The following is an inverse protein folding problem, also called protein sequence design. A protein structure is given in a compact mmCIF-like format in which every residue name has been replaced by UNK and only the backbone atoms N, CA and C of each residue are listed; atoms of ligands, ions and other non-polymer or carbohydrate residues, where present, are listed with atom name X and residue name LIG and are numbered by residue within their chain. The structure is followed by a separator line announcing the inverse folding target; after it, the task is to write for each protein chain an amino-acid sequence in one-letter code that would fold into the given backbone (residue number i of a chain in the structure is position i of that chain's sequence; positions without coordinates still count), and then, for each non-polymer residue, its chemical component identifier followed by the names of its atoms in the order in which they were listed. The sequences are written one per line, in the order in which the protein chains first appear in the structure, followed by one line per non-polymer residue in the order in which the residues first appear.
data_IF_802427484737
#
_entry.id   IF_802427484737
#
_cell.length_a   1.000
_cell.length_b   1.000
_cell.length_c   1.000
_cell.angle_alpha   90.00
_cell.angle_beta   90.00
_cell.angle_gamma   90.00
#
_symmetry.space_group_name_H-M   'P 1'
#
loop_
_entity.id
_entity.type
_entity.pdbx_description
1 polymer ?
#
# COMPACT_ATOMS: atom_id res chain seq x y z
N UNK A 1 0.35 2.87 9.53
CA UNK A 1 -1.09 3.98 8.57
C UNK A 1 -1.46 4.52 9.95
N UNK A 2 -2.18 6.05 9.82
CA UNK A 2 -2.65 6.66 10.36
C UNK A 2 -4.44 6.47 10.35
N UNK A 3 -4.91 5.50 9.40
CA UNK A 3 -6.42 5.08 9.56
C UNK A 3 -6.25 4.08 8.24
N UNK A 4 -7.39 2.91 8.30
CA UNK A 4 -7.74 2.41 7.31
C UNK A 4 -8.58 2.96 6.41
N UNK A 5 -8.47 2.57 4.96
CA UNK A 5 -9.29 2.91 3.68
C UNK A 5 -10.59 1.75 3.98
N UNK A 6 -11.65 2.52 3.82
CA UNK A 6 -13.14 1.47 3.30
C UNK A 6 -13.17 0.80 1.85
N UNK A 7 -12.14 -0.35 2.14
CA UNK A 7 -12.77 -1.24 0.74
C UNK A 7 -13.68 -0.98 -0.10
N UNK A 8 -13.40 -0.80 -1.68
CA UNK A 8 -14.80 -0.40 -2.44
C UNK A 8 -14.67 -1.60 -3.78
N UNK A 9 -15.79 -2.46 -3.42
CA UNK A 9 -16.09 -3.75 -4.36
C UNK A 9 -15.87 -3.01 -5.65
N UNK A 10 -15.43 -3.82 -6.90
CA UNK A 10 -15.03 -3.41 -8.33
C UNK A 10 -15.23 -4.50 -8.73
N UNK A 11 -15.65 -4.09 -10.41
CA UNK A 11 -15.64 -5.04 -11.32
C UNK A 11 -14.51 -5.94 -11.65
N UNK A 12 -13.64 -4.97 -11.70
CA UNK A 12 -12.08 -5.15 -11.62
C UNK A 12 -11.49 -6.34 -10.86
N UNK A 13 -11.98 -6.92 -10.02
CA UNK A 13 -11.86 -8.04 -9.32
C UNK A 13 -11.81 -9.49 -9.91
N UNK A 14 -12.62 -9.20 -11.00
CA UNK A 14 -13.22 -10.37 -11.85
C UNK A 14 -11.77 -11.23 -12.63
N UNK A 15 -10.96 -9.78 -13.00
CA UNK A 15 -9.85 -10.09 -13.01
C UNK A 15 -8.60 -10.92 -12.38
N UNK A 16 -8.76 -10.86 -11.24
CA UNK A 16 -8.58 -12.07 -10.03
C UNK A 16 -8.84 -13.24 -9.94
N UNK A 17 -10.66 -13.37 -10.76
CA UNK A 17 -11.00 -14.40 -10.75
C UNK A 17 -10.72 -15.60 -11.53
N UNK A 18 -10.27 -14.87 -13.06
CA UNK A 18 -9.42 -15.06 -13.94
C UNK A 18 -8.64 -15.84 -14.10
N UNK A 19 -7.46 -14.97 -13.14
CA UNK A 19 -6.11 -15.73 -12.45
C UNK A 19 -6.41 -16.70 -11.66
N UNK A 20 -7.41 -16.90 -11.07
CA UNK A 20 -7.64 -18.74 -10.31
C UNK A 20 -7.87 -19.22 -11.14
N UNK A 21 -8.96 -19.18 -12.20
CA UNK A 21 -9.18 -19.95 -13.09
C UNK A 21 -8.17 -20.38 -13.86
N UNK A 22 -6.87 -19.30 -14.29
CA UNK A 22 -5.56 -19.85 -14.97
C UNK A 22 -4.90 -20.49 -14.16
N UNK A 23 -5.14 -20.26 -12.81
CA UNK A 23 -3.90 -20.97 -12.20
C UNK A 23 -4.50 -22.48 -11.63
N UNK A 24 -5.58 -22.76 -11.31
CA UNK A 24 -6.01 -23.83 -10.78
C UNK A 24 -6.77 -24.75 -11.94
N UNK A 25 -7.17 -24.16 -13.08
CA UNK A 25 -7.88 -25.32 -13.84
C UNK A 25 -6.97 -25.24 -14.93
N UNK A 26 -6.18 -24.56 -15.43
CA UNK A 26 -5.53 -24.51 -16.66
C UNK A 26 -3.68 -24.70 -16.39
N UNK A 27 -3.24 -24.01 -15.31
CA UNK A 27 -1.74 -24.76 -15.03
C UNK A 27 -1.61 -25.69 -14.29
N UNK A 28 -2.26 -25.80 -13.24
CA UNK A 28 -2.07 -26.86 -12.26
C UNK A 28 -2.49 -28.40 -12.98
N UNK A 29 -3.07 -28.35 -13.98
CA UNK A 29 -3.53 -29.38 -14.84
C UNK A 29 -2.84 -29.99 -15.75
N UNK A 30 -2.09 -29.13 -16.03
CA UNK A 30 -0.97 -29.25 -17.07
C UNK A 30 -0.17 -30.51 -17.69
N UNK A 31 -0.28 -31.17 -16.66
CA UNK A 31 0.14 -32.43 -16.43
C UNK A 31 -0.22 -33.61 -17.66
N UNK A 32 -0.38 -33.98 -18.53
CA UNK A 32 -0.53 -34.87 -19.10
C UNK A 32 -1.23 -34.18 -20.48
N UNK A 33 -1.65 -32.96 -20.43
CA UNK A 33 -2.22 -32.12 -21.61
C UNK A 33 -1.77 -31.54 -22.51
N UNK A 34 -2.14 -30.80 -23.43
CA UNK A 34 -1.53 -30.06 -24.49
C UNK A 34 -2.16 -28.82 -24.30
N UNK A 35 -1.46 -27.58 -24.51
CA UNK A 35 -1.81 -26.17 -24.56
C UNK A 35 -3.22 -26.21 -25.50
N UNK A 36 -4.15 -25.74 -25.53
CA UNK A 36 -5.40 -25.77 -26.43
C UNK A 36 -6.14 -24.43 -25.58
N UNK A 37 -6.58 -23.43 -26.36
CA UNK A 37 -7.55 -22.41 -26.34
C UNK A 37 -8.97 -23.16 -25.88
N UNK A 38 -9.27 -23.86 -27.16
CA UNK A 38 -10.52 -24.28 -27.36
C UNK A 38 -10.78 -25.45 -26.26
N UNK A 39 -10.20 -25.97 -25.62
CA UNK A 39 -10.54 -26.89 -25.12
C UNK A 39 -9.76 -26.18 -23.29
N UNK A 40 -9.12 -25.79 -22.72
CA UNK A 40 -8.73 -25.29 -21.58
C UNK A 40 -9.64 -23.89 -20.89
N UNK A 41 -9.79 -23.33 -21.95
CA UNK A 41 -10.91 -22.16 -21.51
C UNK A 41 -12.50 -22.96 -21.24
N UNK A 42 -12.93 -23.84 -21.98
CA UNK A 42 -14.56 -23.30 -22.05
C UNK A 42 -15.08 -23.79 -20.50
N UNK A 43 -14.91 -23.93 -19.44
CA UNK A 43 -15.62 -23.81 -18.31
C UNK A 43 -15.38 -22.44 -17.64
N UNK A 44 -14.80 -21.30 -18.52
CA UNK A 44 -14.99 -19.73 -18.00
C UNK A 44 -15.03 -19.50 -18.86
N UNK A 45 -16.51 -19.11 -19.95
CA UNK A 45 -16.82 -18.65 -20.96
C UNK A 45 -16.21 -17.37 -21.32
N UNK A 46 -16.37 -16.31 -20.16
CA UNK A 46 -15.98 -14.62 -20.39
C UNK A 46 -14.53 -15.02 -20.33
N UNK A 47 -13.80 -15.97 -20.14
CA UNK A 47 -12.25 -15.71 -20.33
C UNK A 47 -11.78 -16.22 -21.56
N UNK A 48 -12.85 -17.32 -21.85
CA UNK A 48 -12.49 -17.87 -22.85
C UNK A 48 -12.49 -16.62 -24.55
N UNK A 49 -14.08 -16.40 -24.73
CA UNK A 49 -13.53 -15.25 -25.29
C UNK A 49 -12.65 -14.35 -25.43
N UNK A 50 -12.45 -13.58 -23.89
CA UNK A 50 -10.88 -13.06 -23.74
C UNK A 50 -10.25 -13.10 -24.28
N UNK A 51 -9.38 -14.64 -24.02
CA UNK A 51 -8.07 -15.65 -24.40
C UNK A 51 -8.29 -15.53 -26.42
N UNK A 52 -9.17 -15.66 -26.73
CA UNK A 52 -9.95 -15.99 -27.96
C UNK A 52 -9.53 -14.68 -29.16
N UNK A 53 -10.50 -13.68 -28.44
CA UNK A 53 -10.38 -12.12 -28.91
C UNK A 53 -8.87 -11.33 -28.68
N UNK A 54 -7.90 -11.53 -27.90
CA UNK A 54 -6.71 -11.58 -27.74
C UNK A 54 -5.79 -12.37 -28.58
N UNK A 55 -6.37 -13.81 -28.86
CA UNK A 55 -5.60 -14.44 -29.91
C UNK A 55 -5.52 -13.77 -30.98
N UNK A 56 -6.34 -13.19 -31.63
CA UNK A 56 -7.05 -11.92 -33.17
C UNK A 56 -6.28 -10.98 -33.12
N UNK A 57 -5.44 -10.55 -32.09
CA UNK A 57 -5.51 -8.98 -31.74
C UNK A 57 -3.87 -9.15 -31.79
N UNK A 58 -3.54 -8.38 -32.65
CA UNK A 58 -1.64 -7.53 -33.18
C UNK A 58 -0.96 -7.10 -32.06
N UNK A 59 -1.75 -7.06 -30.89
CA UNK A 59 -1.32 -5.97 -29.39
C UNK A 59 -0.12 -6.47 -28.66
N UNK A 60 0.69 -5.83 -28.00
CA UNK A 60 1.92 -6.60 -27.42
C UNK A 60 0.79 -6.92 -26.23
N UNK A 61 0.28 -6.13 -25.47
CA UNK A 61 -0.60 -6.39 -24.31
C UNK A 61 -1.27 -7.97 -24.31
N UNK A 62 -2.15 -7.90 -26.09
CA UNK A 62 -2.24 -9.76 -26.40
C UNK A 62 -0.96 -10.80 -26.20
N UNK A 63 -0.08 -10.51 -27.34
CA UNK A 63 1.22 -11.06 -27.13
C UNK A 63 1.77 -11.72 -25.50
N UNK A 64 2.10 -10.43 -25.41
CA UNK A 64 2.76 -11.59 -23.56
C UNK A 64 1.62 -12.16 -22.73
N UNK A 65 0.50 -11.67 -22.68
CA UNK A 65 -0.37 -12.46 -21.99
C UNK A 65 -0.47 -13.65 -22.22
N UNK A 66 -0.43 -14.27 -23.66
CA UNK A 66 -0.97 -15.64 -24.70
C UNK A 66 0.42 -16.18 -24.63
N UNK A 67 1.16 -16.19 -24.54
CA UNK A 67 3.05 -16.50 -24.64
C UNK A 67 3.00 -16.70 -22.93
N UNK A 68 3.16 -15.97 -22.47
CA UNK A 68 2.91 -16.26 -20.74
C UNK A 68 2.00 -17.25 -20.36
N UNK A 69 0.72 -17.22 -20.74
CA UNK A 69 0.00 -18.31 -20.68
C UNK A 69 -0.15 -19.97 -20.96
N UNK A 70 0.80 -20.21 -22.07
CA UNK A 70 1.63 -21.39 -22.63
C UNK A 70 2.77 -21.71 -21.85
N UNK A 71 3.35 -20.40 -21.60
CA UNK A 71 5.21 -20.80 -21.04
C UNK A 71 5.15 -21.49 -20.31
N UNK A 72 4.01 -20.97 -19.06
CA UNK A 72 3.93 -21.57 -17.73
C UNK A 72 2.98 -22.58 -17.50
N UNK A 73 1.58 -22.84 -18.42
CA UNK A 73 1.72 -23.68 -18.58
C UNK A 73 2.52 -25.45 -18.67
N UNK A 74 3.67 -24.76 -19.99
CA UNK A 74 4.68 -25.93 -20.44
C UNK A 74 5.33 -25.80 -19.10
N UNK A 75 5.71 -25.18 -18.48
CA UNK A 75 6.68 -24.93 -17.18
C UNK A 75 5.55 -26.06 -16.21
N UNK A 76 5.05 -26.02 -15.55
CA UNK A 76 3.61 -26.80 -14.87
C UNK A 76 3.57 -28.20 -15.54
N UNK A 77 3.76 -28.72 -16.54
CA UNK A 77 3.89 -29.84 -16.95
C UNK A 77 5.15 -30.80 -16.44
N UNK A 78 5.85 -29.71 -15.97
CA UNK A 78 7.36 -30.53 -15.25
C UNK A 78 7.46 -30.48 -14.18
N UNK A 79 6.88 -29.62 -13.58
CA UNK A 79 6.24 -29.31 -11.99
C UNK A 79 5.85 -30.87 -11.32
N UNK A 80 6.71 -31.22 -10.54
CA UNK A 80 5.98 -32.32 -9.22
C UNK A 80 4.68 -32.11 -8.88
N UNK A 81 3.51 -33.35 -8.47
CA UNK A 81 2.43 -33.17 -7.96
C UNK A 81 2.83 -32.59 -6.85
N UNK A 82 3.64 -33.09 -5.53
CA UNK A 82 3.28 -32.61 -4.73
C UNK A 82 4.13 -31.27 -4.63
N UNK A 83 4.83 -30.28 -5.36
CA UNK A 83 4.85 -29.29 -5.86
C UNK A 83 3.67 -28.34 -6.38
N UNK A 84 3.09 -29.08 -7.17
CA UNK A 84 1.95 -28.44 -7.26
C UNK A 84 1.02 -27.78 -6.26
N UNK A 85 0.90 -28.49 -5.51
CA UNK A 85 -0.17 -28.57 -4.48
C UNK A 85 0.25 -27.63 -3.51
N UNK A 86 2.00 -27.39 -3.09
CA UNK A 86 2.38 -26.31 -2.59
C UNK A 86 2.95 -25.35 -2.90
N UNK A 87 2.81 -24.83 -4.67
CA UNK A 87 2.38 -23.91 -5.54
C UNK A 87 0.67 -23.07 -5.27
N UNK A 88 0.00 -24.09 -4.54
CA UNK A 88 -1.68 -23.98 -5.15
C UNK A 88 -1.68 -23.69 -3.47
N UNK A 89 -1.18 -24.22 -1.98
CA UNK A 89 -0.78 -23.32 -1.35
C UNK A 89 -0.04 -21.46 -1.06
N UNK A 90 0.63 -21.70 -1.52
CA UNK A 90 1.37 -20.44 -1.79
C UNK A 90 0.84 -19.35 -2.86
N UNK A 91 -0.38 -19.94 -3.59
CA UNK A 91 -0.99 -18.91 -4.38
C UNK A 91 -2.28 -18.45 -3.76
N UNK A 92 -2.74 -19.44 -2.61
CA UNK A 92 -3.67 -18.69 -1.88
C UNK A 92 -3.39 -17.77 -0.60
N UNK A 93 -2.44 -18.49 -0.27
CA UNK A 93 -1.48 -17.38 0.96
C UNK A 93 -0.76 -16.09 0.59
N UNK A 94 -0.59 -15.92 -0.61
CA UNK A 94 0.12 -14.34 -1.61
C UNK A 94 -1.25 -13.61 -1.79
N UNK A 95 -2.22 -14.13 -1.82
CA UNK A 95 -3.46 -13.09 -2.09
C UNK A 95 -4.28 -12.94 -0.42
N UNK A 96 -3.91 -13.89 0.47
CA UNK A 96 -5.14 -13.29 1.74
C UNK A 96 -4.02 -12.03 2.28
N UNK A 97 -3.99 -10.77 1.66
CA UNK A 97 -3.23 -9.98 2.38
C UNK A 97 -3.35 -9.39 3.59
N UNK A 98 -4.99 -9.56 4.31
CA UNK A 98 -4.88 -9.42 5.70
C UNK A 98 -4.21 -10.25 6.50
N UNK A 99 -4.72 -11.59 6.20
CA UNK A 99 -3.66 -12.75 7.75
C UNK A 99 -2.03 -12.59 7.15
N UNK A 100 -1.53 -12.45 5.86
CA UNK A 100 -0.16 -11.67 5.81
C UNK A 100 0.11 -10.36 6.44
N UNK A 101 -0.55 -9.61 6.31
CA UNK A 101 -0.28 -8.36 7.90
C UNK A 101 -0.43 -8.40 9.11
N UNK A 102 -1.78 -9.25 9.44
CA UNK A 102 -2.00 -9.93 11.04
C UNK A 102 -0.29 -10.70 11.36
N UNK A 103 0.37 -11.25 10.15
CA UNK A 103 1.20 -12.24 10.53
C UNK A 103 0.84 -13.44 11.00
N UNK A 104 -0.41 -13.99 10.46
CA UNK A 104 -1.22 -15.25 10.98
C UNK A 104 -0.17 -16.80 10.42
N UNK A 105 -0.06 -17.29 11.26
CA UNK A 105 0.72 -18.75 11.32
C UNK A 105 0.05 -19.46 10.32
N UNK A 106 -1.42 -19.22 10.11
CA UNK A 106 -2.15 -19.80 8.70
C UNK A 106 -1.40 -19.36 7.16
N UNK A 107 -0.99 -18.56 7.39
CA UNK A 107 -0.51 -17.70 5.94
C UNK A 107 1.28 -17.57 5.77
N UNK A 108 1.04 -18.54 4.92
CA UNK A 108 2.91 -17.83 4.60
C UNK A 108 3.43 -17.81 3.45
N UNK A 109 3.67 -16.75 2.80
CA UNK A 109 3.60 -16.04 1.45
C UNK A 109 4.70 -16.74 1.09
N UNK A 110 4.74 -16.97 -0.14
CA UNK A 110 5.68 -17.61 -1.23
C UNK A 110 6.65 -16.24 -2.08
N UNK A 111 8.09 -15.76 -2.05
CA UNK A 111 8.41 -15.41 -3.00
C UNK A 111 8.85 -15.94 -4.08
N UNK A 112 9.28 -15.35 -5.41
CA UNK A 112 9.89 -15.34 -6.77
C UNK A 112 11.34 -16.05 -6.34
N UNK A 113 11.63 -16.29 -5.30
CA UNK A 113 13.26 -16.98 -5.01
C UNK A 113 12.59 -18.19 -4.36
N UNK A 114 10.97 -18.44 -3.81
CA UNK A 114 11.27 -20.20 -3.26
C UNK A 114 10.49 -20.63 -4.56
N UNK A 115 9.77 -20.50 -5.24
CA UNK A 115 9.71 -20.63 -6.47
C UNK A 115 10.87 -21.16 -7.64
N UNK A 116 12.03 -20.36 -7.92
CA UNK A 116 12.98 -20.75 -8.28
C UNK A 116 13.86 -22.00 -7.61
N UNK A 117 13.30 -22.23 -6.52
CA UNK A 117 14.17 -23.19 -5.59
C UNK A 117 13.16 -24.81 -6.29
N UNK A 118 11.88 -24.45 -7.12
CA UNK A 118 11.23 -25.25 -7.78
C UNK A 118 11.57 -25.32 -8.85
N UNK A 119 11.74 -24.29 -9.61
CA UNK A 119 11.87 -24.58 -11.40
C UNK A 119 12.43 -22.82 -11.47
N UNK A 120 13.47 -22.62 -11.64
CA UNK A 120 14.11 -21.21 -12.61
C UNK A 120 13.23 -20.47 -14.02
N UNK A 121 12.99 -21.60 -14.40
CA UNK A 121 12.21 -21.28 -15.96
C UNK A 121 10.78 -20.87 -15.57
N UNK A 122 9.97 -21.42 -14.43
CA UNK A 122 8.40 -21.25 -13.58
C UNK A 122 8.73 -20.01 -13.09
N UNK A 123 9.60 -19.34 -12.00
CA UNK A 123 9.86 -18.47 -11.69
C UNK A 123 10.24 -17.08 -12.19
N UNK A 124 10.76 -17.17 -13.80
CA UNK A 124 11.16 -16.26 -14.38
C UNK A 124 10.11 -15.93 -15.02
N UNK A 125 9.30 -17.15 -15.54
CA UNK A 125 7.86 -16.62 -16.27
C UNK A 125 6.37 -15.91 -15.58
N UNK A 126 6.30 -16.71 -14.46
CA UNK A 126 5.41 -15.95 -13.57
C UNK A 126 5.75 -14.81 -13.52
N UNK A 127 7.25 -14.62 -12.69
CA UNK A 127 7.70 -13.24 -12.67
C UNK A 127 7.14 -11.89 -14.07
N UNK A 128 7.51 -12.29 -15.11
CA UNK A 128 7.27 -11.60 -16.67
C UNK A 128 6.10 -11.18 -16.43
N UNK A 129 5.48 -12.33 -16.11
CA UNK A 129 3.49 -12.80 -16.70
C UNK A 129 3.09 -11.57 -15.50
N UNK A 130 2.89 -11.49 -14.07
CA UNK A 130 2.55 -11.09 -13.06
C UNK A 130 2.70 -9.73 -13.01
N UNK A 131 4.37 -9.50 -12.86
CA UNK A 131 4.76 -7.80 -13.26
C UNK A 131 4.19 -7.54 -14.18
N UNK A 132 3.74 -7.87 -15.29
CA UNK A 132 2.77 -7.05 -16.63
C UNK A 132 1.58 -7.15 -16.47
N UNK A 133 0.65 -8.07 -15.59
CA UNK A 133 -0.52 -7.63 -16.05
C UNK A 133 -1.38 -6.41 -15.27
N UNK A 134 -0.57 -5.89 -14.69
CA UNK A 134 -0.88 -4.72 -14.00
C UNK A 134 -0.75 -3.34 -14.80
N UNK A 135 0.01 -4.01 -15.73
CA UNK A 135 0.52 -2.74 -17.14
C UNK A 135 -0.85 -2.15 -17.60
N UNK A 136 -0.53 -0.70 -18.35
CA UNK A 136 -1.54 -0.23 -18.89
C UNK A 136 -1.70 -0.97 -20.43
N UNK A 137 -0.71 -1.34 -20.89
CA UNK A 137 -0.33 -1.74 -22.14
C UNK A 137 -1.47 -3.62 -22.09
N UNK A 138 -2.03 -4.03 -21.28
CA UNK A 138 -2.56 -5.19 -20.93
C UNK A 138 -3.88 -4.55 -20.12
N UNK A 139 -4.18 -3.90 -19.17
CA UNK A 139 -5.08 -3.44 -18.71
C UNK A 139 -6.26 -2.72 -18.78
N UNK A 140 -5.87 -2.02 -20.12
CA UNK A 140 -6.32 -1.24 -20.92
C UNK A 140 -7.03 -1.53 -22.21
N UNK A 141 -6.57 -2.76 -22.16
CA UNK A 141 -7.17 -3.62 -23.85
C UNK A 141 -8.81 -3.52 -23.67
N UNK A 142 -9.68 -3.02 -24.39
CA UNK A 142 -11.09 -3.04 -24.62
C UNK A 142 -11.46 -4.37 -24.69
N UNK A 143 -10.98 -5.68 -25.10
CA UNK A 143 -11.32 -7.16 -24.23
C UNK A 143 -11.45 -7.23 -23.04
N UNK A 144 -10.55 -6.85 -22.05
CA UNK A 144 -10.41 -6.77 -21.01
C UNK A 144 -11.33 -5.34 -19.83
N UNK A 145 -11.32 -4.57 -20.75
CA UNK A 145 -12.06 -3.05 -19.80
C UNK A 145 -13.25 -3.04 -20.25
N UNK A 146 -14.04 -4.09 -21.36
CA UNK A 146 -15.46 -4.17 -21.72
C UNK A 146 -15.78 -5.41 -20.59
N UNK A 147 -15.21 -6.64 -19.92
CA UNK A 147 -15.52 -6.99 -18.91
C UNK A 147 -15.13 -7.01 -17.28
N UNK A 148 -14.14 -6.23 -17.60
CA UNK A 148 -13.68 -5.77 -15.83
C UNK A 148 -13.73 -4.24 -15.39
N UNK A 149 -14.11 -3.63 -16.12
CA UNK A 149 -14.67 -1.81 -15.61
C UNK A 149 -13.03 -1.23 -15.90
N UNK A 150 -13.17 -0.01 -16.07
CA UNK A 150 -11.65 1.05 -15.90
C UNK A 150 -11.72 1.03 -14.65
N UNK A 151 -10.31 0.99 -14.20
CA UNK A 151 -9.34 1.99 -12.69
C UNK A 151 -10.11 3.00 -12.79
N UNK A 152 -10.30 4.13 -13.65
CA UNK A 152 -10.58 5.45 -12.78
C UNK A 152 -12.21 5.69 -12.78
N UNK A 153 -12.87 4.82 -12.73
CA UNK A 153 -14.42 4.80 -12.29
C UNK A 153 -14.26 4.00 -10.69
N UNK A 154 -13.04 3.57 -11.06
CA UNK A 154 -12.75 2.20 -9.02
C UNK A 154 -12.53 3.77 -8.65
N UNK A 155 -11.58 4.58 -8.83
CA UNK A 155 -11.17 5.47 -8.21
C UNK A 155 -12.05 6.46 -7.94
N UNK A 156 -12.60 6.69 -8.80
CA UNK A 156 -13.91 8.01 -8.70
C UNK A 156 -14.68 7.78 -7.36
N UNK A 157 -15.15 6.29 -7.45
CA UNK A 157 -16.05 5.40 -6.59
C UNK A 157 -15.33 5.65 -5.16
N UNK A 158 -13.51 4.98 -5.01
CA UNK A 158 -13.16 4.70 -4.12
C UNK A 158 -13.02 5.70 -3.43
N UNK A 159 -12.28 7.42 -3.89
CA UNK A 159 -12.52 8.62 -3.50
C UNK A 159 -13.28 9.22 -2.60
N UNK A 160 -14.67 9.01 -3.47
CA UNK A 160 -15.99 9.37 -2.62
C UNK A 160 -16.51 9.07 -1.08
N UNK A 161 -15.89 7.60 -1.37
CA UNK A 161 -16.31 6.66 0.13
C UNK A 161 -14.89 7.03 0.91
N UNK A 162 -13.68 7.31 0.09
CA UNK A 162 -12.67 7.65 0.96
C UNK A 162 -12.45 9.23 1.51
N UNK A 163 -13.62 9.84 1.74
CA UNK A 163 -13.32 11.39 1.57
C UNK A 163 -12.64 12.57 2.37
N UNK A 164 -11.52 11.84 3.27
CA UNK A 164 -10.76 12.38 3.86
C UNK A 164 -9.59 13.11 3.18
N UNK A 165 -10.15 12.99 1.79
CA UNK A 165 -8.57 13.48 1.22
C UNK A 165 -7.32 13.87 1.50
N UNK A 166 -6.86 12.29 2.65
CA UNK A 166 -5.55 12.69 3.51
C UNK A 166 -5.10 11.26 2.72
N UNK A 167 -3.71 11.42 2.66
CA UNK A 167 -3.13 10.08 2.64
C UNK A 167 -2.88 9.16 4.07
N UNK A 168 -3.79 8.27 4.14
CA UNK A 168 -3.31 7.54 5.02
C UNK A 168 -2.34 7.11 5.62
N UNK A 169 -1.23 6.45 4.47
CA UNK A 169 0.35 6.25 4.94
C UNK A 169 0.91 7.44 5.90
N UNK A 170 0.68 8.38 5.86
CA UNK A 170 1.21 9.85 5.99
C UNK A 170 0.84 11.03 6.87
N UNK A 171 -0.43 11.59 6.52
CA UNK A 171 -1.72 12.13 6.77
C UNK A 171 -1.16 13.57 6.67
N UNK A 172 0.56 13.79 5.85
CA UNK A 172 0.94 14.92 5.28
C UNK A 172 0.43 15.44 4.19
N UNK A 173 0.34 14.67 2.76
CA UNK A 173 0.04 15.02 1.52
C UNK A 173 -1.46 14.40 1.27
N UNK A 174 -2.08 15.01 0.30
CA UNK A 174 -3.78 14.67 -0.22
C UNK A 174 -3.39 13.50 -1.06
N UNK A 175 -4.59 13.16 -1.01
CA UNK A 175 -4.62 12.14 -2.13
C UNK A 175 -6.07 12.97 -3.29
N UNK A 176 -5.67 12.78 -4.31
CA UNK A 176 -6.53 13.45 -5.49
C UNK A 176 -8.08 12.94 -5.53
N UNK A 177 -8.84 13.97 -5.15
CA UNK A 177 -10.29 13.72 -5.19
C UNK A 177 -10.80 13.71 -6.41
N UNK A 178 -12.20 13.57 -6.27
CA UNK A 178 -13.30 13.54 -7.60
C UNK A 178 -12.88 15.07 -8.07
N UNK A 179 -12.44 16.06 -7.69
CA UNK A 179 -12.24 17.27 -8.51
C UNK A 179 -10.76 17.31 -9.19
N UNK A 180 -10.36 16.04 -9.63
CA UNK A 180 -9.05 16.31 -10.27
C UNK A 180 -9.14 15.20 -11.57
N UNK A 181 -8.88 15.98 -12.45
CA UNK A 181 -8.23 15.27 -13.99
C UNK A 181 -7.64 14.01 -13.81
N UNK A 182 -6.70 13.57 -12.66
CA UNK A 182 -5.86 12.75 -12.59
C UNK A 182 -5.92 11.97 -11.40
N UNK A 183 -5.64 10.64 -11.39
CA UNK A 183 -5.62 10.08 -9.87
C UNK A 183 -4.11 9.76 -8.87
N UNK A 184 -4.88 9.00 -7.85
CA UNK A 184 -2.63 8.95 -7.35
C UNK A 184 -2.51 7.47 -7.70
N UNK A 185 -1.11 6.96 -8.00
CA UNK A 185 -1.10 5.47 -7.96
C UNK A 185 -1.30 4.61 -7.18
N UNK A 186 -2.04 3.46 -7.52
CA UNK A 186 -2.31 2.16 -6.66
C UNK A 186 -0.93 1.49 -6.17
N UNK A 187 -0.04 2.02 -5.33
CA UNK A 187 1.12 1.16 -4.50
C UNK A 187 0.33 0.07 -4.14
N UNK A 188 1.52 -1.35 -4.69
CA UNK A 188 1.42 -2.51 -4.13
C UNK A 188 1.94 -2.80 -2.99
N UNK A 189 0.90 -2.70 -1.83
CA UNK A 189 1.41 -2.90 -0.21
C UNK A 189 2.19 -3.58 -0.37
N UNK A 190 1.85 -5.33 -1.05
CA UNK A 190 3.15 -6.03 -0.68
C UNK A 190 3.86 -6.22 -1.90
N UNK A 191 5.20 -5.97 -1.98
CA UNK A 191 6.03 -5.61 -3.64
C UNK A 191 5.42 -6.74 -4.42
N UNK A 192 5.08 -6.12 -5.57
CA UNK A 192 5.20 -7.27 -6.92
C UNK A 192 6.23 -7.68 -7.46
N UNK A 193 6.89 -7.01 -6.84
CA UNK A 193 8.59 -7.44 -7.63
C UNK A 193 8.93 -8.48 -6.64
N UNK A 194 8.17 -8.86 -5.44
CA UNK A 194 8.77 -10.22 -4.06
C UNK A 194 8.24 -11.35 -4.48
N UNK A 195 6.63 -10.82 -4.42
CA UNK A 195 5.93 -11.61 -4.18
C UNK A 195 4.94 -12.16 -5.36
N UNK A 196 5.06 -12.93 -5.87
CA UNK A 196 4.33 -13.70 -7.41
C UNK A 196 2.98 -13.65 -6.49
N UNK A 197 2.05 -13.84 -7.53
CA UNK A 197 0.34 -13.75 -7.54
C UNK A 197 -0.38 -13.25 -6.84
N UNK A 198 -0.51 -11.79 -6.49
CA UNK A 198 -1.35 -10.66 -5.73
C UNK A 198 -1.00 -9.72 -6.41
N UNK A 199 -0.17 -9.21 -8.17
CA UNK A 199 -0.06 -8.44 -8.46
C UNK A 199 -1.48 -7.81 -9.05
N UNK A 200 -2.72 -8.27 -8.86
CA UNK A 200 -3.62 -8.14 -9.85
C UNK A 200 -4.93 -7.76 -8.51
N UNK A 201 -4.77 -8.59 -7.28
CA UNK A 201 -5.48 -8.28 -5.79
C UNK A 201 -5.82 -7.32 -5.78
N UNK A 202 -6.81 -6.87 -6.07
CA UNK A 202 -7.13 -5.20 -5.26
C UNK A 202 -6.84 -5.15 -3.67
N UNK A 203 -7.37 -6.20 -3.04
CA UNK A 203 -6.61 -6.37 -1.63
C UNK A 203 -5.28 -5.81 -1.70
N UNK A 204 -4.44 -5.82 -2.12
CA UNK A 204 -2.85 -5.53 -2.26
C UNK A 204 -2.66 -4.36 -2.52
N UNK A 205 -4.04 -3.33 -3.56
CA UNK A 205 -3.41 -2.54 -4.31
C UNK A 205 -4.09 -0.88 -3.79
N UNK A 206 -3.40 0.18 -2.85
CA UNK A 206 -3.74 1.08 -2.37
C UNK A 206 -3.81 2.38 -2.72
N UNK A 207 -4.44 3.22 -3.19
CA UNK A 207 -4.20 4.58 -3.13
C UNK A 207 -3.12 5.60 -2.29
N UNK A 208 -2.42 5.47 -2.92
CA UNK A 208 -0.91 6.59 -2.00
C UNK A 208 -0.36 7.23 -2.84
N UNK A 209 -0.52 8.54 -1.95
CA UNK A 209 0.30 9.53 -2.52
C UNK A 209 2.09 9.10 -3.00
N UNK A 210 2.24 10.09 -3.70
CA UNK A 210 3.32 10.11 -4.52
C UNK A 210 4.60 9.78 -3.66
N UNK A 211 4.97 10.91 -2.38
CA UNK A 211 6.00 10.85 -1.70
C UNK A 211 5.94 9.73 -1.20
N UNK A 212 4.92 8.82 -0.58
CA UNK A 212 4.73 7.66 0.10
C UNK A 212 5.08 6.23 -0.88
N UNK A 213 4.35 6.61 -1.99
CA UNK A 213 5.10 5.37 -3.02
C UNK A 213 5.86 5.48 -3.20
N UNK A 214 6.69 6.62 -4.02
CA UNK A 214 7.52 6.19 -4.94
C UNK A 214 8.93 7.15 -4.07
N UNK A 215 8.70 7.69 -3.46
CA UNK A 215 9.70 8.34 -2.37
C UNK A 215 10.18 7.34 -0.88
N UNK A 216 9.47 6.85 -0.20
CA UNK A 216 9.79 6.24 0.78
C UNK A 216 9.41 4.93 1.12
N UNK A 217 8.36 4.48 0.64
CA UNK A 217 8.24 2.82 0.51
C UNK A 217 8.95 2.16 -0.55
N UNK A 218 9.07 2.80 -2.00
CA UNK A 218 9.66 2.15 -3.09
C UNK A 218 9.28 0.28 -3.25
N UNK A 219 10.38 -0.57 -3.14
CA UNK A 219 10.22 -1.72 -2.83
C UNK A 219 10.44 -2.73 -1.47
N UNK A 220 10.16 -1.98 -0.25
CA UNK A 220 10.45 -2.17 1.58
C UNK A 220 8.84 -3.14 1.40
N UNK A 221 9.67 -4.51 2.00
CA UNK A 221 8.42 -5.46 2.01
C UNK A 221 8.04 -4.73 3.77
N UNK A 222 6.42 -4.76 4.13
CA UNK A 222 5.91 -4.50 5.09
C UNK A 222 5.96 -5.83 5.85
N UNK A 223 6.33 -7.05 5.16
CA UNK A 223 5.88 -8.65 6.04
C UNK A 223 7.40 -8.53 6.69
N UNK A 224 8.23 -8.23 6.13
CA UNK A 224 10.00 -8.33 6.82
C UNK A 224 10.63 -7.38 7.24
N UNK A 225 11.78 -6.75 8.10
CA UNK A 225 12.16 -5.81 8.27
C UNK A 225 13.14 -5.48 7.21
N UNK A 226 13.52 -4.24 6.19
CA UNK A 226 13.98 -4.30 5.73
C UNK A 226 15.56 -4.62 5.48
N UNK A 227 16.21 -5.35 4.98
CA UNK A 227 17.32 -5.56 5.25
C UNK A 227 18.03 -5.11 3.86
N UNK A 228 19.39 -4.67 4.05
CA UNK A 228 20.09 -4.24 2.58
C UNK A 228 19.74 -4.73 1.50
N UNK A 229 19.38 -4.61 0.13
CA UNK A 229 18.66 -5.13 -1.34
C UNK A 229 19.85 -5.51 -1.94
N UNK A 230 20.65 -5.79 -1.67
CA UNK A 230 21.73 -7.48 -1.70
C UNK A 230 21.68 -8.40 -1.21
N UNK A 231 20.91 -8.13 0.15
CA UNK A 231 21.11 -9.89 1.00
C UNK A 231 19.37 -10.36 0.56
N UNK A 232 19.55 -11.64 0.37
CA UNK A 232 18.26 -12.14 0.40
C UNK A 232 17.33 -12.08 1.68
N UNK A 233 15.81 -11.62 1.72
CA UNK A 233 14.71 -11.25 2.59
C UNK A 233 15.34 -12.55 3.84
N UNK A 234 16.03 -12.10 4.90
CA UNK A 234 16.16 -12.93 6.10
C UNK A 234 15.97 -12.00 7.49
N UNK A 235 14.42 -12.30 7.55
CA UNK A 235 13.95 -12.19 8.82
C UNK A 235 12.86 -12.62 9.87
N UNK A 236 12.95 -11.97 11.09
CA UNK A 236 11.31 -12.31 11.45
C UNK A 236 10.54 -12.04 10.80
N UNK A 237 9.58 -12.78 10.19
CA UNK A 237 8.05 -11.98 9.95
C UNK A 237 7.28 -11.21 10.70
N UNK A 238 7.21 -10.06 10.64
CA UNK A 238 6.22 -9.27 11.59
C UNK A 238 5.23 -8.49 10.64
N UNK A 239 4.28 -8.00 12.22
CA UNK A 239 2.90 -7.68 11.62
C UNK A 239 3.08 -5.59 11.19
N UNK A 240 1.78 -5.73 9.96
CA UNK A 240 1.71 -4.16 9.55
C UNK A 240 0.45 -4.20 9.69
N UNK A 241 -0.09 -2.69 9.40
CA UNK A 241 -1.83 -2.49 9.43
C UNK A 241 -1.75 -2.42 7.87
N UNK A 242 -3.17 -3.48 8.17
CA UNK A 242 -3.50 -3.65 6.41
C UNK A 242 -4.40 -2.38 5.77
N UNK A 243 -4.09 -1.82 4.47
CA UNK A 243 -4.98 -1.11 4.36
C UNK A 243 -6.42 -0.86 4.19
N UNK A 244 -7.01 -2.34 4.46
CA UNK A 244 -8.22 -2.16 4.06
C UNK A 244 -8.75 -3.06 5.20
N UNK A 245 -8.40 -3.13 6.52
CA UNK A 245 -8.30 -3.63 7.65
C UNK A 245 -9.96 -2.86 7.89
N UNK A 246 -11.07 -4.24 8.56
CA UNK A 246 -12.49 -3.12 9.39
C UNK A 246 -12.79 -2.57 10.12
N UNK A 247 -11.47 -3.26 11.13
CA UNK A 247 -11.75 -2.52 12.19
C UNK A 247 -10.92 -0.92 12.20
N UNK A 248 -11.26 0.14 12.95
CA UNK A 248 -10.82 1.05 12.90
C UNK A 248 -9.98 1.16 14.17
N UNK A 249 -8.79 1.88 14.22
CA UNK A 249 -7.85 2.42 15.22
C UNK A 249 -7.40 3.81 15.27
N UNK A 250 -7.02 4.17 16.72
CA UNK A 250 -6.95 5.37 16.74
C UNK A 250 -5.18 5.34 17.24
N UNK A 251 -4.61 6.17 16.58
CA UNK A 251 -2.64 6.02 17.24
C UNK A 251 -2.91 7.21 17.99
N UNK A 252 -1.94 7.39 19.08
CA UNK A 252 -1.63 8.66 19.72
C UNK A 252 0.02 8.99 19.38
N UNK A 253 0.13 10.24 18.88
CA UNK A 253 1.36 10.49 18.62
C UNK A 253 1.96 11.32 19.94
N UNK A 254 2.69 11.49 20.53
CA UNK A 254 3.57 12.22 22.28
C UNK A 254 5.04 12.65 21.10
N UNK A 255 5.12 14.14 21.19
CA UNK A 255 6.22 15.08 21.30
C UNK A 255 7.18 15.72 22.37
N UNK A 256 8.66 15.23 22.83
CA UNK A 256 9.16 15.69 23.09
C UNK A 256 10.19 16.87 22.80
N UNK A 257 10.42 17.90 23.30
CA UNK A 257 11.33 18.82 22.64
C UNK A 257 12.43 18.99 23.56
N UNK A 258 13.26 18.97 23.13
CA UNK A 258 14.81 19.72 23.84
C UNK A 258 15.09 20.60 22.99
N UNK A 259 14.44 21.66 22.99
CA UNK A 259 14.69 23.06 22.16
C UNK A 259 14.91 24.23 23.27
N UNK A 260 15.64 25.20 23.44
CA UNK A 260 14.70 26.43 23.98
C UNK A 260 14.71 28.38 23.29
N UNK A 261 14.95 27.79 21.98
CA UNK A 261 14.83 28.86 21.14
C UNK A 261 14.36 27.62 19.66
N UNK A 262 12.71 28.04 19.52
CA UNK A 262 12.54 28.11 18.57
C UNK A 262 12.44 27.88 16.96
N UNK A 263 13.47 29.52 17.19
CA UNK A 263 13.65 29.17 15.47
C UNK A 263 14.64 28.66 15.04
N UNK A 264 15.85 28.32 16.57
CA UNK A 264 16.71 27.39 15.54
C UNK A 264 16.67 25.97 16.06
N UNK A 265 15.36 25.25 16.19
CA UNK A 265 14.73 23.95 16.40
C UNK A 265 15.24 23.57 15.20
N UNK A 266 16.00 21.67 15.52
CA UNK A 266 16.28 20.58 14.55
C UNK A 266 15.50 19.07 14.77
N UNK A 267 15.45 18.41 14.00
CA UNK A 267 15.48 17.14 14.12
C UNK A 267 15.85 16.54 15.16
N UNK A 268 16.56 16.61 15.68
CA UNK A 268 17.60 16.23 16.64
C UNK A 268 17.41 16.45 17.57
N UNK A 269 16.53 17.42 18.24
CA UNK A 269 15.55 18.37 19.42
C UNK A 269 14.63 17.81 19.35
N UNK A 270 13.55 16.71 18.63
CA UNK A 270 12.35 16.66 18.88
C UNK A 270 12.68 15.11 18.66
N UNK A 271 11.92 14.14 20.11
CA UNK A 271 11.54 13.09 20.25
C UNK A 271 10.00 12.97 20.28
N UNK A 272 9.86 11.69 19.33
CA UNK A 272 8.46 11.22 19.03
C UNK A 272 8.45 9.64 19.34
N UNK A 273 7.07 9.60 19.81
CA UNK A 273 6.58 8.38 20.29
C UNK A 273 5.15 7.97 20.24
N UNK A 274 4.96 6.98 19.51
CA UNK A 274 3.68 6.63 18.91
C UNK A 274 3.18 5.48 19.52
N UNK A 275 1.82 5.64 19.97
CA UNK A 275 1.06 4.32 20.59
C UNK A 275 -0.50 3.93 20.18
N UNK A 276 -1.17 3.14 20.27
CA UNK A 276 -0.90 2.30 21.55
C UNK A 276 -0.13 0.98 21.52
N UNK A 277 0.58 1.07 22.80
CA UNK A 277 1.69 -0.20 22.79
C UNK A 277 1.34 -1.88 22.25
N UNK A 278 -0.02 -1.65 21.99
CA UNK A 278 -1.18 -3.24 21.48
C UNK A 278 -0.65 -2.75 19.66
N UNK A 279 0.06 -2.01 19.21
CA UNK A 279 0.14 -1.98 17.57
C UNK A 279 1.11 -1.85 17.68
N UNK A 280 2.81 -2.21 18.66
CA UNK A 280 3.98 -1.65 19.02
C UNK A 280 4.60 -2.09 17.40
N UNK A 281 4.28 -3.44 16.86
CA UNK A 281 4.51 -4.06 15.98
C UNK A 281 4.03 -3.31 14.62
N UNK A 282 3.18 -2.81 14.67
CA UNK A 282 2.59 -2.31 13.43
C UNK A 282 2.88 -0.90 13.16
N UNK A 283 3.25 -0.44 14.10
CA UNK A 283 3.51 1.21 14.25
C UNK A 283 5.25 1.18 13.68
N UNK A 284 5.86 -0.08 14.28
CA UNK A 284 6.91 -0.14 13.81
C UNK A 284 7.61 0.11 12.25
N UNK A 285 6.87 -0.57 11.93
CA UNK A 285 6.80 -1.28 10.75
C UNK A 285 5.82 0.10 10.01
N UNK A 286 5.14 0.46 10.22
CA UNK A 286 4.78 2.03 9.47
C UNK A 286 5.76 3.06 9.56
N UNK A 287 6.19 3.13 10.40
CA UNK A 287 7.19 4.45 10.41
C UNK A 287 8.80 3.84 9.75
N UNK A 288 9.45 2.65 9.80
CA UNK A 288 10.24 1.99 8.95
C UNK A 288 9.70 2.40 7.39
N UNK A 289 8.68 1.33 6.83
CA UNK A 289 8.26 1.49 5.33
C UNK A 289 8.39 2.80 4.98
N UNK A 290 7.21 3.98 5.59
CA UNK A 290 7.43 5.22 4.93
C UNK A 290 8.15 6.11 6.00
N UNK A 291 9.09 5.73 6.47
CA UNK A 291 10.12 7.03 6.73
C UNK A 291 9.48 8.35 7.64
N UNK A 292 8.11 7.69 8.50
CA UNK A 292 7.15 8.63 9.29
C UNK A 292 8.42 9.50 10.63
N UNK A 293 8.65 8.96 11.51
CA UNK A 293 9.59 9.73 12.27
C UNK A 293 10.63 10.85 11.61
N UNK A 294 11.19 10.49 10.41
CA UNK A 294 11.96 11.82 9.84
C UNK A 294 11.22 12.97 9.42
N UNK A 295 10.14 12.45 8.42
CA UNK A 295 8.57 13.18 8.24
C UNK A 295 8.26 14.22 8.52
N UNK A 296 8.03 13.32 10.39
CA UNK A 296 7.36 14.65 10.93
C UNK A 296 8.19 15.30 11.99
N UNK A 297 9.85 14.99 12.17
CA UNK A 297 10.32 15.79 12.59
C UNK A 297 10.85 17.15 11.39
N UNK A 298 11.11 16.72 10.24
CA UNK A 298 10.69 17.63 9.56
C UNK A 298 9.69 18.54 9.11
N UNK A 299 8.61 18.02 9.41
CA UNK A 299 7.64 19.11 9.09
C UNK A 299 7.44 20.16 10.17
N UNK A 300 7.94 19.40 11.56
CA UNK A 300 8.14 20.09 12.78
C UNK A 300 9.10 21.25 12.89
N UNK A 301 10.19 21.13 11.89
CA UNK A 301 11.04 22.23 12.24
C UNK A 301 10.82 23.36 10.56
N UNK A 302 9.95 22.70 9.96
CA UNK A 302 10.07 23.72 8.88
C UNK A 302 9.18 25.08 8.72
N UNK A 303 10.01 26.37 7.65
CA UNK A 303 9.53 27.34 8.28
C UNK A 303 8.09 27.54 7.90
N UNK A 304 7.19 27.57 6.66
CA UNK A 304 5.35 27.06 6.94
C UNK A 304 5.38 25.98 7.17
N UNK A 305 5.36 25.49 8.39
CA UNK A 305 4.69 24.57 8.61
C UNK A 305 5.01 24.65 10.54
N UNK A 306 5.83 23.90 11.06
CA UNK A 306 6.30 23.56 12.56
C UNK A 306 6.20 25.26 12.67
N UNK A 307 7.28 25.44 12.44
CA UNK A 307 7.78 27.34 12.85
C UNK A 307 6.67 28.47 13.02
N UNK A 308 5.83 28.14 11.76
CA UNK A 308 4.92 28.84 11.63
C UNK A 308 3.44 28.80 12.59
N UNK A 309 3.37 27.55 12.75
CA UNK A 309 2.29 27.00 14.25
C UNK A 309 2.80 27.71 15.06
N UNK A 310 4.23 27.76 15.33
CA UNK A 310 4.51 28.12 16.53
C UNK A 310 4.16 29.75 16.68
N UNK A 311 4.57 30.82 15.54
CA UNK A 311 4.48 32.12 15.07
C UNK A 311 2.73 32.15 15.16
N UNK A 312 2.53 31.34 14.81
CA UNK A 312 0.55 32.09 15.06
C UNK A 312 0.33 31.67 16.60
N UNK A 313 0.85 31.11 17.14
CA UNK A 313 0.47 30.97 18.77
C UNK A 313 1.21 32.01 19.39
N UNK A 314 2.49 32.61 19.01
CA UNK A 314 2.84 33.50 19.76
C UNK A 314 2.11 34.94 19.11
N UNK A 315 1.61 35.36 17.77
CA UNK A 315 1.31 36.58 17.15
C UNK A 315 -0.58 36.73 17.92
N UNK A 316 -0.95 35.84 17.86
CA UNK A 316 -2.39 35.56 18.76
C UNK A 316 -2.23 36.01 20.36
N UNK A 317 -1.31 35.80 21.05
CA UNK A 317 -0.90 35.97 22.51
C UNK A 317 -0.37 37.38 22.56
N UNK A 318 0.18 38.06 21.49
CA UNK A 318 0.85 39.08 21.38
C UNK A 318 -0.43 40.63 20.86
N UNK A 319 -0.84 40.28 19.87
CA UNK A 319 -1.80 40.84 19.38
C UNK A 319 -3.45 41.27 20.09
N UNK A 320 -3.31 39.71 20.00
CA UNK A 320 -5.14 39.69 20.86
C UNK A 320 -5.34 40.01 22.06
N UNK A 321 -4.22 39.72 22.99
CA UNK A 321 -4.26 39.49 24.25
C UNK A 321 -4.43 38.03 24.87
N UNK A 322 -4.44 37.21 23.93
CA UNK A 322 -5.24 35.53 24.32
C UNK A 322 -4.06 35.09 25.08
N UNK A 323 -4.38 34.41 26.41
CA UNK A 323 -4.09 33.52 26.99
C UNK A 323 -3.23 32.33 25.96
N UNK A 324 -2.25 31.94 26.25
CA UNK A 324 -1.77 30.92 25.82
C UNK A 324 -2.49 29.21 25.98
N UNK A 325 -3.14 29.08 26.95
CA UNK A 325 -4.15 28.48 27.28
C UNK A 325 -5.41 28.24 26.46
N UNK A 326 -6.22 29.66 26.47
CA UNK A 326 -7.19 29.69 26.11
C UNK A 326 -7.11 29.30 24.09
N UNK A 327 -5.95 29.81 23.71
CA UNK A 327 -5.45 29.33 21.98
C UNK A 327 -5.36 27.84 22.26
N UNK A 328 -4.48 27.09 23.32
CA UNK A 328 -4.50 25.55 23.42
C UNK A 328 -6.34 25.31 23.36
N UNK A 329 -7.15 25.69 24.13
CA UNK A 329 -8.22 25.05 23.87
C UNK A 329 -8.91 25.17 22.78
N UNK A 330 -8.76 25.70 22.37
CA UNK A 330 -9.20 25.74 20.55
C UNK A 330 -8.92 24.86 19.58
N UNK A 331 -7.29 25.12 19.86
CA UNK A 331 -6.39 24.03 18.80
C UNK A 331 -6.88 22.84 19.54
N UNK A 332 -7.32 22.51 20.84
CA UNK A 332 -7.46 20.92 21.40
C UNK A 332 -9.15 20.38 20.64
N UNK A 333 -9.68 21.82 20.83
CA UNK A 333 -11.54 21.33 20.56
C UNK A 333 -11.18 20.73 18.60
N UNK A 334 -10.56 21.63 17.51
CA UNK A 334 -10.51 21.71 16.62
C UNK A 334 -9.84 20.21 15.85
N UNK A 335 -8.17 19.87 16.52
CA UNK A 335 -7.69 18.70 15.92
C UNK A 335 -8.64 17.96 16.31
N UNK A 336 -9.44 17.59 17.43
CA UNK A 336 -10.25 16.28 17.88
C UNK A 336 -11.49 16.19 16.63
N UNK A 337 -12.08 17.60 16.42
CA UNK A 337 -12.30 17.12 15.99
C UNK A 337 -12.44 17.34 13.85
N UNK A 338 -11.19 17.38 13.81
CA UNK A 338 -10.60 17.57 12.20
C UNK A 338 -9.08 16.98 12.16
N UNK A 339 -8.69 15.94 13.19
CA UNK A 339 -7.51 15.29 13.12
C UNK A 339 -6.27 15.46 12.06
N UNK A 340 -6.71 15.51 10.27
CA UNK A 340 -6.37 15.52 9.76
C UNK A 340 -6.33 16.95 8.63
N UNK A 341 -7.03 17.57 9.05
CA UNK A 341 -7.17 19.03 8.61
C UNK A 341 -6.13 19.54 9.14
N UNK A 342 -5.26 20.35 8.22
CA UNK A 342 -3.87 21.28 9.04
C UNK A 342 -2.83 20.34 9.50
N UNK A 343 -2.61 19.12 9.93
CA UNK A 343 -1.99 17.96 10.26
C UNK A 343 -2.36 18.10 11.62
N UNK A 344 -3.60 18.42 12.15
CA UNK A 344 -3.97 18.62 13.65
C UNK A 344 -3.08 17.54 14.41
N UNK A 345 -3.21 16.22 13.77
CA UNK A 345 -2.86 14.80 14.43
C UNK A 345 -1.34 15.02 14.99
N UNK A 346 -0.23 15.83 14.00
CA UNK A 346 0.83 16.06 14.66
C UNK A 346 1.12 17.75 14.90
N UNK A 347 0.20 18.62 14.54
CA UNK A 347 0.51 20.00 14.96
C UNK A 347 -0.08 20.42 16.27
N UNK A 348 -0.85 19.39 16.79
CA UNK A 348 -1.30 19.41 18.32
C UNK A 348 -0.58 19.17 19.73
N UNK A 349 0.01 17.94 19.26
CA UNK A 349 1.37 17.56 20.21
C UNK A 349 2.82 18.05 20.04
N UNK A 350 2.88 18.83 18.54
CA UNK A 350 3.76 19.31 18.84
C UNK A 350 4.07 20.83 19.59
N UNK A 351 2.78 21.46 19.46
CA UNK A 351 2.30 22.94 20.16
C UNK A 351 2.40 22.34 21.54
N UNK A 352 1.89 21.75 22.40
CA UNK A 352 2.13 21.16 23.57
C UNK A 352 3.07 20.97 23.99
N UNK A 353 4.44 20.21 23.16
CA UNK A 353 5.43 20.00 23.68
C UNK A 353 6.44 21.75 23.41
N UNK A 354 5.75 22.13 22.74
CA UNK A 354 6.52 23.45 22.42
C UNK A 354 5.97 24.26 23.83
N UNK A 355 4.98 24.30 24.35
CA UNK A 355 4.38 24.57 25.63
C UNK A 355 5.16 24.01 26.58
N UNK A 356 5.32 22.75 26.98
CA UNK A 356 6.08 22.48 27.96
C UNK A 356 7.51 22.38 27.86
N UNK A 357 7.99 22.53 27.11
CA UNK A 357 9.56 23.09 26.53
C UNK A 357 9.76 25.02 27.11
N UNK A 358 8.47 25.61 27.57
CA UNK A 358 8.76 26.79 27.90
C UNK A 358 9.31 27.73 26.11
N UNK A 359 8.61 27.50 25.29
CA UNK A 359 8.69 28.45 24.05
C UNK A 359 7.83 29.52 24.27
N UNK A 360 6.69 29.29 24.79
CA UNK A 360 5.85 30.46 24.71
C UNK A 360 6.12 31.09 26.04
N UNK A 361 6.77 30.97 26.95
CA UNK A 361 6.96 31.74 28.55
C UNK A 361 7.98 32.79 28.34
N UNK A 362 8.14 33.30 26.99
CA UNK A 362 9.27 34.53 26.32
C UNK A 362 7.99 35.68 26.13
N UNK A 363 6.87 35.40 26.31
CA UNK A 363 5.64 36.47 25.90
C UNK A 363 5.91 37.40 27.10
#
# INVERSE_FOLDING_TARGET
MLFPYTYVPHDMEKMQTYVDFIFFEVWSKAKGNTYSIDTLFTENQELYEIVTELHFSAVKGAEFFLTGLQQIFEDFKLVSDADIAKLSHWYESNNNIGLLCANDASATPATYSDIESISEDLSRHLGQFFKNLYAQDFLSLKSITNRIGVIDDHYKTFVTINSSGKCPFCGISDIKGIDHSTREAYDHFLPKGIYPFNSINFRNLAPACNNCNSSYKLTKNPLYQFKNPLKKQSGVRRKSFYPYQANDYSLNIEIAICCQDWTSIKPGDIVIKVGPDEFTEEINTWLDVYGIEERYKAMCCTENAGKYWIEQVLDECQNDGSNPEMIFITLVRQAKLKPFAEVNFLKLPFLEACNQAGLFNAI
#
